data_IF_185091780895
#
_entry.id   IF_185091780895
#
_cell.length_a   1.000
_cell.length_b   1.000
_cell.length_c   1.000
_cell.angle_alpha   90.00
_cell.angle_beta   90.00
_cell.angle_gamma   90.00
#
_symmetry.space_group_name_H-M   'P 1'
#
loop_
_entity.id
_entity.type
_entity.pdbx_description
1 polymer ?
#
# COMPACT_ATOMS: atom_id res chain seq x y z
N UNK A 1 6.12 23.58 8.77
CA UNK A 1 6.44 23.03 9.85
C UNK A 1 5.40 22.91 10.47
N UNK A 2 5.51 22.08 11.01
CA UNK A 2 4.64 21.55 12.39
C UNK A 2 4.88 23.14 14.06
N UNK A 3 3.95 23.90 13.91
CA UNK A 3 4.04 24.70 14.96
C UNK A 3 4.46 24.41 16.58
N UNK A 4 4.73 24.31 16.81
CA UNK A 4 5.07 23.81 18.66
C UNK A 4 5.30 24.79 19.62
N UNK A 5 5.37 26.07 19.69
CA UNK A 5 5.83 27.24 20.17
C UNK A 5 5.06 26.95 21.59
N UNK A 6 3.11 27.09 21.41
CA UNK A 6 2.59 26.91 22.54
C UNK A 6 2.21 25.55 23.01
N UNK A 7 3.19 24.60 22.78
CA UNK A 7 2.88 23.52 23.09
C UNK A 7 3.29 23.18 24.83
N UNK A 8 2.46 23.30 25.71
CA UNK A 8 2.89 22.90 27.00
C UNK A 8 3.17 21.48 27.44
N UNK A 9 2.85 20.06 26.67
CA UNK A 9 3.38 18.92 26.95
C UNK A 9 2.98 18.04 25.17
N UNK A 10 4.56 17.72 25.17
CA UNK A 10 4.23 16.53 24.09
C UNK A 10 4.35 15.48 24.42
N UNK A 11 3.17 14.80 24.54
CA UNK A 11 2.64 13.23 24.78
C UNK A 11 3.11 12.48 23.44
N UNK A 12 4.17 11.61 23.90
CA UNK A 12 4.24 10.12 22.69
C UNK A 12 3.79 8.98 23.16
N UNK A 13 2.86 8.51 22.68
CA UNK A 13 2.08 6.99 23.12
C UNK A 13 2.55 6.03 21.99
N UNK A 14 3.25 5.16 22.97
CA UNK A 14 3.42 3.68 21.95
C UNK A 14 2.38 2.80 22.17
N UNK A 15 1.82 2.37 20.83
CA UNK A 15 0.15 1.96 20.32
C UNK A 15 0.12 0.67 20.85
N UNK A 16 -0.06 0.10 21.52
CA UNK A 16 -0.99 -1.84 21.92
C UNK A 16 -2.42 -1.68 21.79
N UNK A 17 -2.88 -3.28 21.59
CA UNK A 17 -3.99 -3.25 21.46
C UNK A 17 -4.83 -3.34 22.97
N UNK A 18 -4.39 -3.57 23.71
CA UNK A 18 -5.14 -3.55 24.99
C UNK A 18 -4.36 -2.29 26.06
N UNK A 19 -3.43 -1.86 26.10
CA UNK A 19 -2.95 -0.71 26.22
C UNK A 19 -2.07 -0.22 25.43
N UNK A 20 -1.86 1.05 25.63
CA UNK A 20 -0.95 2.15 25.11
C UNK A 20 -0.10 2.11 26.18
N UNK A 21 1.79 2.54 25.99
CA UNK A 21 2.47 3.10 26.93
C UNK A 21 2.39 4.95 26.27
N UNK A 22 1.96 5.78 27.27
CA UNK A 22 1.94 7.43 27.35
C UNK A 22 3.20 7.36 27.84
N UNK A 23 4.11 8.70 27.37
CA UNK A 23 5.35 9.31 27.95
C UNK A 23 5.00 11.18 27.65
N UNK A 24 4.69 11.57 28.77
CA UNK A 24 4.81 13.53 28.16
C UNK A 24 5.88 14.12 28.68
N UNK A 25 6.14 14.78 27.87
CA UNK A 25 7.41 15.84 28.54
C UNK A 25 6.60 17.19 28.28
N UNK A 26 7.59 18.01 29.60
CA UNK A 26 7.49 19.63 28.95
C UNK A 26 8.57 19.91 27.89
N UNK A 27 8.08 21.64 27.26
CA UNK A 27 9.20 22.21 26.83
C UNK A 27 10.78 21.95 27.00
N UNK A 28 10.57 21.77 28.58
CA UNK A 28 11.74 21.71 28.87
C UNK A 28 12.56 20.23 29.26
N UNK A 29 11.98 19.36 28.77
CA UNK A 29 12.55 17.81 28.62
C UNK A 29 11.99 17.44 30.27
N UNK A 30 10.96 18.35 30.92
CA UNK A 30 10.78 17.28 32.26
C UNK A 30 9.51 16.47 32.30
N UNK A 31 9.73 15.44 32.64
CA UNK A 31 8.48 13.64 32.40
C UNK A 31 7.39 14.42 34.08
N UNK A 32 6.42 14.58 33.04
CA UNK A 32 5.56 14.78 33.69
C UNK A 32 3.83 13.32 33.17
N UNK A 33 4.18 12.45 32.75
CA UNK A 33 3.34 11.61 32.36
C UNK A 33 4.40 10.50 31.77
N UNK A 34 4.18 8.93 32.51
CA UNK A 34 4.67 7.61 32.08
C UNK A 34 4.17 6.35 32.27
N UNK A 35 3.26 5.70 31.96
CA UNK A 35 2.36 5.09 32.69
C UNK A 35 1.66 4.70 31.42
N UNK A 36 1.60 3.26 31.20
CA UNK A 36 0.26 2.68 31.03
C UNK A 36 -1.21 3.12 30.69
N UNK A 37 -1.51 3.68 29.28
CA UNK A 37 -3.01 3.90 29.30
C UNK A 37 -3.55 2.78 28.62
N UNK A 38 -4.75 2.45 29.23
CA UNK A 38 -5.36 1.26 28.69
C UNK A 38 -6.05 1.92 27.52
N UNK A 39 -6.65 0.77 26.58
CA UNK A 39 -7.14 1.53 25.15
C UNK A 39 -8.93 1.35 25.56
N UNK A 40 -9.04 2.40 25.92
CA UNK A 40 -10.59 3.20 26.37
C UNK A 40 -10.70 4.59 26.11
N UNK A 41 -12.19 4.87 25.38
CA UNK A 41 -12.32 6.42 25.10
C UNK A 41 -12.20 7.15 26.78
N UNK A 42 -12.80 6.40 27.31
CA UNK A 42 -12.98 7.43 29.56
C UNK A 42 -11.53 7.51 29.67
N UNK A 43 -10.50 6.06 29.26
CA UNK A 43 -9.38 6.21 30.26
C UNK A 43 -8.60 7.17 29.47
N UNK A 44 -8.78 7.31 28.00
CA UNK A 44 -8.01 8.33 27.16
C UNK A 44 -8.03 9.60 27.58
N UNK A 45 -9.25 10.11 27.28
CA UNK A 45 -10.09 11.39 27.52
C UNK A 45 -9.80 11.89 29.22
N UNK A 46 -9.82 10.89 30.21
CA UNK A 46 -9.23 11.78 31.83
C UNK A 46 -8.20 11.66 31.43
N UNK A 47 -6.86 11.00 30.59
CA UNK A 47 -5.16 11.94 30.80
C UNK A 47 -5.08 12.78 30.04
N UNK A 48 -5.68 13.30 28.83
CA UNK A 48 -5.61 14.42 28.21
C UNK A 48 -6.29 15.66 28.77
N UNK A 49 -7.53 15.74 29.13
CA UNK A 49 -7.98 16.24 30.18
C UNK A 49 -7.46 17.22 31.38
N UNK A 50 -6.73 16.15 32.01
CA UNK A 50 -5.62 16.03 32.79
C UNK A 50 -4.39 16.55 32.61
N UNK A 51 -3.97 16.70 31.91
CA UNK A 51 -2.37 17.50 31.17
C UNK A 51 -2.97 18.57 30.28
N UNK A 52 -4.47 18.74 29.78
CA UNK A 52 -5.01 20.10 29.19
C UNK A 52 -5.03 21.57 30.38
N UNK A 53 -5.55 20.76 31.46
CA UNK A 53 -6.00 21.77 32.54
C UNK A 53 -4.89 21.91 33.56
N UNK A 54 -3.57 21.37 33.48
CA UNK A 54 -2.14 21.43 34.16
C UNK A 54 -1.47 22.24 33.59
N UNK A 55 -1.01 21.92 31.72
CA UNK A 55 -0.14 22.51 31.29
C UNK A 55 -0.91 23.21 29.82
N UNK A 56 -1.82 23.39 29.81
CA UNK A 56 -2.50 23.93 28.57
C UNK A 56 -2.64 23.16 27.22
N UNK A 57 -1.50 23.72 26.20
CA UNK A 57 -1.63 22.57 25.30
C UNK A 57 -0.78 21.10 24.93
N UNK A 58 -1.77 20.28 25.03
CA UNK A 58 -0.98 19.35 24.78
C UNK A 58 -0.94 18.71 23.16
N UNK A 59 0.51 18.13 22.57
CA UNK A 59 0.66 17.65 21.86
C UNK A 59 0.48 16.19 21.75
N UNK A 60 -0.73 15.16 20.83
CA UNK A 60 -0.46 13.97 21.57
C UNK A 60 0.38 12.97 20.15
N UNK A 61 1.37 12.54 19.81
CA UNK A 61 1.69 11.76 19.16
C UNK A 61 2.16 10.02 19.25
N UNK A 62 1.69 9.52 17.72
CA UNK A 62 1.35 8.56 17.79
C UNK A 62 2.50 7.79 16.21
N UNK A 63 3.37 6.55 16.13
CA UNK A 63 3.83 6.32 15.08
C UNK A 63 2.92 5.30 14.37
N UNK A 64 1.88 5.02 14.45
CA UNK A 64 1.03 4.30 14.08
C UNK A 64 -0.53 4.86 14.07
N UNK A 65 -1.02 5.90 13.16
CA UNK A 65 -2.20 6.73 13.02
C UNK A 65 -3.19 5.96 12.70
N UNK A 66 -3.68 5.10 11.63
CA UNK A 66 -4.49 4.41 11.12
C UNK A 66 -4.73 3.21 11.89
N UNK A 67 -4.21 2.55 12.56
CA UNK A 67 -4.36 1.19 12.74
C UNK A 67 -4.64 1.23 14.49
N UNK A 68 -3.93 0.79 15.78
CA UNK A 68 -4.35 1.31 17.25
C UNK A 68 -4.34 2.42 17.45
N UNK A 69 -3.45 3.46 16.84
CA UNK A 69 -3.71 4.82 17.26
C UNK A 69 -5.34 5.48 16.65
N UNK A 70 -5.90 4.84 16.02
CA UNK A 70 -6.80 5.96 15.62
C UNK A 70 -7.60 6.34 16.75
N UNK A 71 -8.03 5.33 17.72
CA UNK A 71 -8.92 5.73 18.80
C UNK A 71 -8.12 7.21 19.49
N UNK A 72 -6.94 6.69 20.25
CA UNK A 72 -6.27 7.73 21.00
C UNK A 72 -6.12 9.14 20.60
N UNK A 73 -6.12 8.93 18.67
CA UNK A 73 -6.06 10.36 18.25
C UNK A 73 -7.04 10.92 18.15
N UNK A 74 -8.15 10.48 18.12
CA UNK A 74 -9.86 10.86 17.87
C UNK A 74 -10.09 11.29 19.27
N UNK A 75 -9.94 10.72 20.31
CA UNK A 75 -10.27 11.09 21.38
C UNK A 75 -9.45 12.48 22.01
N UNK A 76 -8.46 12.61 21.73
CA UNK A 76 -7.52 13.55 21.94
C UNK A 76 -7.87 14.77 21.49
N UNK A 77 -7.98 14.67 19.58
CA UNK A 77 -8.48 15.79 19.64
C UNK A 77 -10.28 16.49 19.60
N UNK A 78 -10.73 15.14 19.90
CA UNK A 78 -12.43 15.21 20.72
C UNK A 78 -11.79 16.38 21.72
N UNK A 79 -11.09 16.13 22.67
CA UNK A 79 -10.51 16.39 24.05
C UNK A 79 -9.87 17.93 23.96
N UNK A 80 -9.99 18.81 22.47
CA UNK A 80 -9.30 19.77 22.07
C UNK A 80 -7.79 19.64 22.37
N UNK A 81 -6.98 18.90 21.94
CA UNK A 81 -5.25 18.21 22.08
C UNK A 81 -4.97 18.92 20.49
N UNK A 82 -3.84 19.09 20.35
CA UNK A 82 -3.06 18.66 19.24
C UNK A 82 -2.95 17.62 19.30
N UNK A 83 -2.80 17.22 17.74
CA UNK A 83 -2.09 15.70 17.16
C UNK A 83 -1.12 15.71 15.82
N UNK A 84 0.01 14.41 16.31
CA UNK A 84 0.62 14.65 14.63
C UNK A 84 1.24 12.99 14.72
N UNK A 85 1.80 12.44 13.82
CA UNK A 85 2.08 11.37 13.60
C UNK A 85 3.85 11.27 13.18
N UNK A 86 4.22 10.77 13.81
CA UNK A 86 5.92 10.55 13.87
C UNK A 86 5.93 9.20 12.88
N UNK A 87 6.95 9.46 11.52
CA UNK A 87 6.87 8.43 10.83
C UNK A 87 7.45 7.14 11.25
N UNK A 88 6.98 6.56 11.26
CA UNK A 88 7.96 4.86 11.90
C UNK A 88 9.33 4.60 11.45
N UNK A 89 9.48 5.14 10.07
CA UNK A 89 11.08 5.11 9.83
C UNK A 89 11.90 6.24 10.22
N UNK A 90 11.20 7.33 10.62
CA UNK A 90 12.00 8.46 11.15
C UNK A 90 12.18 7.97 13.44
N UNK A 91 10.80 7.66 13.56
CA UNK A 91 11.25 6.69 14.72
C UNK A 91 12.01 6.15 15.11
N UNK A 92 12.17 4.70 14.21
CA UNK A 92 13.45 3.98 14.51
C UNK A 92 14.65 4.13 14.57
N UNK A 93 14.67 5.95 13.25
CA UNK A 93 16.44 6.10 13.53
C UNK A 93 16.20 6.82 14.11
N UNK A 94 15.58 7.68 15.19
CA UNK A 94 16.04 8.24 16.00
C UNK A 94 15.47 6.94 17.40
N UNK A 95 15.39 6.45 17.71
CA UNK A 95 15.73 5.52 18.57
C UNK A 95 16.80 4.65 18.26
N UNK A 96 17.49 4.75 17.46
CA UNK A 96 19.28 4.08 17.29
C UNK A 96 19.79 5.15 17.96
N UNK A 97 19.68 6.20 18.38
CA UNK A 97 20.33 7.75 18.89
C UNK A 97 20.29 7.34 20.66
N UNK A 98 19.24 6.47 20.98
CA UNK A 98 18.61 6.59 22.62
C UNK A 98 19.48 5.37 23.13
N UNK A 99 20.27 4.96 24.38
CA UNK A 99 20.82 3.96 25.00
C UNK A 99 20.03 2.75 25.52
N UNK A 100 20.69 1.93 25.06
CA UNK A 100 19.68 0.07 25.56
C UNK A 100 19.67 -0.46 24.17
N UNK A 101 19.86 -2.21 24.08
CA UNK A 101 19.15 -2.66 23.24
C UNK A 101 17.82 -3.05 23.29
N UNK A 102 17.13 -3.19 24.66
CA UNK A 102 15.94 -3.97 24.70
C UNK A 102 14.98 -2.98 24.35
N UNK A 103 14.00 -3.44 23.65
CA UNK A 103 12.45 -2.68 23.28
C UNK A 103 11.73 -2.34 24.14
N UNK A 104 11.41 -1.36 24.25
CA UNK A 104 9.85 -1.68 25.32
C UNK A 104 8.86 -0.61 25.09
N UNK A 105 7.96 -0.88 25.41
CA UNK A 105 6.49 0.12 24.85
C UNK A 105 7.04 1.79 25.62
N UNK A 106 7.72 1.77 27.08
CA UNK A 106 8.02 2.98 27.74
C UNK A 106 8.89 3.38 26.28
N UNK A 107 10.14 2.80 26.39
CA UNK A 107 11.29 3.60 25.44
C UNK A 107 10.62 4.15 24.16
N UNK A 108 9.87 3.42 23.52
CA UNK A 108 9.00 3.79 22.42
C UNK A 108 8.41 5.20 22.14
N UNK A 109 7.44 4.60 23.23
CA UNK A 109 6.45 6.39 23.77
C UNK A 109 7.49 7.48 24.20
N UNK A 110 8.38 7.42 24.85
CA UNK A 110 9.70 8.51 25.08
C UNK A 110 10.37 8.87 23.93
N UNK A 111 10.64 7.66 23.03
CA UNK A 111 11.39 8.52 21.49
C UNK A 111 10.36 8.95 20.95
N UNK A 112 8.94 8.85 20.97
CA UNK A 112 7.81 9.60 20.10
C UNK A 112 8.06 11.67 20.29
N UNK A 113 8.00 11.23 22.07
CA UNK A 113 7.69 12.58 22.93
C UNK A 113 9.13 13.61 22.95
N UNK A 114 10.29 12.72 22.62
CA UNK A 114 11.36 13.63 22.72
C UNK A 114 11.25 14.21 21.15
N UNK A 115 11.30 13.42 20.59
CA UNK A 115 11.68 13.52 18.95
C UNK A 115 10.70 14.39 18.61
N UNK A 116 9.23 14.31 19.17
CA UNK A 116 8.36 15.69 18.86
C UNK A 116 8.95 17.08 19.35
N UNK A 117 9.49 16.59 20.86
CA UNK A 117 9.99 18.15 21.19
C UNK A 117 11.25 18.66 20.05
N UNK A 118 12.26 18.05 19.96
CA UNK A 118 13.33 18.43 19.61
C UNK A 118 13.36 18.20 18.01
N UNK A 119 12.72 17.78 17.75
CA UNK A 119 12.94 17.09 15.90
C UNK A 119 11.71 17.67 15.41
N UNK A 120 11.09 18.75 15.48
CA UNK A 120 9.46 18.66 15.22
C UNK A 120 9.73 18.64 13.69
N UNK A 121 10.16 18.90 12.87
CA UNK A 121 10.67 18.96 11.93
C UNK A 121 10.10 17.23 10.97
N UNK A 122 10.13 16.54 12.27
CA UNK A 122 10.33 14.86 11.44
C UNK A 122 8.98 14.94 11.72
N UNK A 123 7.48 15.25 12.44
CA UNK A 123 6.83 15.26 12.39
C UNK A 123 5.68 15.52 11.06
N UNK A 124 4.47 14.88 11.18
CA UNK A 124 3.67 15.14 10.24
C UNK A 124 2.31 15.56 10.63
N UNK A 125 1.34 16.22 10.44
CA UNK A 125 0.31 17.07 10.03
C UNK A 125 -0.98 15.80 10.14
N UNK A 126 -1.51 15.54 11.21
CA UNK A 126 -2.76 15.03 10.82
C UNK A 126 -3.85 15.82 10.97
N UNK A 127 -4.00 16.69 10.03
CA UNK A 127 -5.18 17.57 9.87
C UNK A 127 -6.87 16.82 9.83
N UNK A 128 -7.86 16.98 9.98
CA UNK A 128 -9.14 16.57 9.85
C UNK A 128 -9.16 16.07 8.75
N UNK A 129 -8.79 14.61 8.54
CA UNK A 129 -9.30 13.98 7.33
C UNK A 129 -10.88 13.87 7.47
N UNK A 130 -11.10 14.16 6.01
CA UNK A 130 -13.00 14.49 6.29
C UNK A 130 -13.20 12.79 6.20
N UNK A 131 -14.56 12.73 6.77
CA UNK A 131 -15.32 11.82 6.66
C UNK A 131 -14.93 10.88 5.83
N UNK A 132 -14.86 11.03 4.24
CA UNK A 132 -14.54 10.62 2.88
C UNK A 132 -13.50 10.01 3.18
N UNK A 133 -12.09 10.41 3.30
CA UNK A 133 -10.90 10.39 3.64
C UNK A 133 -10.49 8.87 4.37
N UNK A 134 -10.88 9.10 5.59
CA UNK A 134 -11.27 8.00 6.49
C UNK A 134 -11.84 7.02 6.55
N UNK A 135 -12.81 6.99 5.64
CA UNK A 135 -13.80 5.54 5.07
C UNK A 135 -12.89 4.76 3.98
N UNK A 136 -12.17 5.90 3.37
CA UNK A 136 -11.68 5.41 2.53
C UNK A 136 -9.95 5.19 2.59
N UNK A 137 -9.54 5.44 3.63
CA UNK A 137 -8.30 4.71 4.28
C UNK A 137 -8.81 3.08 4.45
N UNK A 138 -9.77 2.92 5.30
CA UNK A 138 -10.33 1.77 6.03
C UNK A 138 -10.54 1.01 4.63
N UNK A 139 -11.71 1.42 4.09
CA UNK A 139 -11.70 0.45 2.61
C UNK A 139 -10.43 0.02 1.81
N UNK A 140 -9.16 1.10 1.32
CA UNK A 140 -8.26 0.92 0.28
C UNK A 140 -7.40 -0.33 1.40
N UNK A 141 -7.62 0.04 2.77
CA UNK A 141 -6.49 -0.81 3.09
C UNK A 141 -6.87 -2.32 2.91
N UNK A 142 -8.60 -2.56 3.46
CA UNK A 142 -8.83 -4.02 3.15
C UNK A 142 -9.13 -4.50 1.64
N UNK A 143 -9.12 -3.91 0.47
CA UNK A 143 -8.74 -3.94 -0.76
C UNK A 143 -7.13 -4.06 -1.09
N UNK A 144 -6.07 -3.86 -0.44
CA UNK A 144 -4.82 -4.19 -0.46
C UNK A 144 -5.02 -6.09 0.36
N UNK A 145 -5.71 -5.88 1.87
CA UNK A 145 -5.36 -7.62 2.19
C UNK A 145 -6.09 -8.25 1.48
N UNK A 146 -7.38 -7.92 0.99
CA UNK A 146 -7.59 -9.09 -0.07
C UNK A 146 -6.63 -9.18 -1.61
N UNK A 147 -5.96 -8.15 -1.53
CA UNK A 147 -5.31 -8.10 -2.94
C UNK A 147 -3.81 -9.13 -2.39
N UNK A 148 -3.66 -8.67 -1.63
CA UNK A 148 -2.22 -9.98 -1.00
C UNK A 148 -3.14 -11.44 -0.53
N UNK A 149 -4.54 -11.81 -0.04
CA UNK A 149 -5.29 -13.02 -0.21
C UNK A 149 -4.84 -13.99 -1.06
N UNK A 150 -5.86 -13.03 -2.44
CA UNK A 150 -5.60 -13.39 -3.83
C UNK A 150 -4.14 -13.78 -4.26
N UNK A 151 -3.43 -13.17 -4.04
CA UNK A 151 -2.13 -13.74 -4.37
C UNK A 151 -1.03 -14.87 -3.99
N UNK A 152 -1.54 -14.54 -2.47
CA UNK A 152 -1.39 -15.89 -1.58
C UNK A 152 -2.35 -17.35 -2.11
N UNK A 153 -3.26 -16.95 -2.57
CA UNK A 153 -4.23 -18.43 -2.72
C UNK A 153 -3.75 -18.95 -4.51
N UNK A 154 -3.27 -18.01 -5.27
CA UNK A 154 -3.37 -17.91 -6.64
C UNK A 154 -1.97 -18.87 -6.36
N UNK A 155 -1.11 -18.53 -5.21
CA UNK A 155 0.43 -19.47 -5.24
C UNK A 155 0.71 -20.29 -5.00
N UNK A 156 -0.54 -20.46 -3.62
CA UNK A 156 -1.15 -21.62 -3.40
C UNK A 156 -1.22 -22.96 -4.51
N UNK A 157 -2.27 -22.75 -5.00
CA UNK A 157 -2.86 -23.20 -6.45
C UNK A 157 -1.71 -23.40 -7.38
N UNK A 158 -0.78 -22.81 -7.69
CA UNK A 158 0.52 -22.48 -8.44
C UNK A 158 1.43 -24.06 -7.86
N UNK A 159 1.96 -23.22 -6.61
CA UNK A 159 2.85 -24.80 -5.79
C UNK A 159 2.27 -26.10 -5.98
N UNK A 160 1.22 -26.24 -5.85
CA UNK A 160 0.49 -27.58 -5.72
C UNK A 160 0.60 -28.45 -7.30
N UNK A 161 0.48 -27.19 -8.06
CA UNK A 161 0.44 -27.57 -9.76
C UNK A 161 2.06 -27.97 -10.67
N UNK A 162 2.73 -26.90 -9.41
CA UNK A 162 4.17 -26.96 -10.23
C UNK A 162 4.52 -28.74 -8.90
N UNK A 163 4.22 -29.01 -7.85
CA UNK A 163 4.89 -29.93 -7.22
C UNK A 163 4.06 -31.42 -7.58
N UNK A 164 2.85 -31.23 -8.47
CA UNK A 164 2.65 -32.74 -9.17
C UNK A 164 1.84 -32.53 -10.06
N UNK A 165 1.91 -31.46 -11.18
CA UNK A 165 2.17 -31.52 -12.48
C UNK A 165 2.53 -30.34 -13.06
N UNK A 166 3.47 -30.03 -13.34
CA UNK A 166 4.13 -29.07 -13.56
C UNK A 166 3.96 -28.48 -14.83
N UNK A 167 4.24 -29.38 -16.16
CA UNK A 167 3.38 -29.05 -17.26
C UNK A 167 1.96 -28.07 -17.62
N UNK A 168 1.25 -28.85 -16.36
CA UNK A 168 -0.38 -28.08 -16.16
C UNK A 168 -0.06 -26.85 -15.53
N UNK A 169 0.67 -26.53 -14.76
CA UNK A 169 1.37 -25.36 -13.99
C UNK A 169 1.42 -24.36 -15.16
N UNK A 170 2.41 -24.74 -16.26
CA UNK A 170 2.49 -23.71 -17.38
C UNK A 170 1.16 -23.35 -17.97
N UNK A 171 0.51 -24.01 -18.05
CA UNK A 171 -0.84 -23.40 -18.66
C UNK A 171 -1.70 -23.06 -18.14
N UNK A 172 -1.72 -23.82 -16.66
CA UNK A 172 -2.75 -22.73 -15.54
C UNK A 172 -2.36 -21.60 -14.68
N UNK A 173 -1.16 -21.87 -14.21
CA UNK A 173 -0.38 -20.86 -13.34
C UNK A 173 -0.80 -19.34 -13.85
N UNK A 174 -0.29 -18.91 -15.17
CA UNK A 174 -0.39 -17.75 -15.37
C UNK A 174 -1.82 -17.30 -15.42
N UNK A 175 -2.88 -18.13 -15.53
CA UNK A 175 -4.09 -17.94 -15.70
C UNK A 175 -5.51 -18.04 -14.57
N UNK A 176 -4.71 -17.78 -13.91
CA UNK A 176 -5.54 -17.99 -12.22
C UNK A 176 -6.58 -16.74 -11.99
N UNK A 177 -5.68 -15.80 -12.33
CA UNK A 177 -7.06 -14.72 -12.40
C UNK A 177 -8.01 -14.38 -13.41
N UNK A 178 -8.58 -15.38 -14.14
CA UNK A 178 -9.15 -15.41 -15.01
C UNK A 178 -10.26 -16.57 -14.09
N UNK A 179 -11.39 -15.93 -14.54
CA UNK A 179 -12.60 -16.49 -14.25
C UNK A 179 -13.34 -17.86 -14.52
N UNK A 180 -12.81 -18.27 -15.95
CA UNK A 180 -13.07 -19.59 -16.33
C UNK A 180 -11.99 -20.43 -15.94
N UNK A 181 -10.69 -20.31 -15.74
CA UNK A 181 -9.69 -21.07 -15.27
C UNK A 181 -10.26 -21.26 -13.83
N UNK A 182 -10.40 -20.32 -12.82
CA UNK A 182 -10.81 -20.73 -11.38
C UNK A 182 -12.10 -21.31 -11.54
N UNK A 183 -13.29 -21.13 -11.91
CA UNK A 183 -14.18 -21.91 -12.48
C UNK A 183 -13.48 -23.49 -12.60
N UNK A 184 -13.22 -24.06 -13.75
CA UNK A 184 -12.41 -24.90 -14.16
C UNK A 184 -11.84 -25.73 -12.90
N UNK A 185 -11.17 -25.23 -12.59
CA UNK A 185 -10.16 -25.74 -11.10
C UNK A 185 -11.07 -26.22 -10.03
N UNK A 186 -11.93 -25.28 -9.74
CA UNK A 186 -13.47 -25.54 -8.84
C UNK A 186 -14.08 -26.88 -8.83
N UNK A 187 -14.14 -27.63 -10.29
CA UNK A 187 -14.71 -28.64 -10.47
C UNK A 187 -14.11 -29.89 -10.96
N UNK A 188 -12.92 -29.56 -11.11
CA UNK A 188 -11.97 -30.55 -11.91
C UNK A 188 -10.75 -30.35 -11.38
N UNK A 189 -9.97 -30.64 -10.05
CA UNK A 189 -9.09 -29.93 -9.37
C UNK A 189 -7.61 -30.82 -9.46
N UNK A 190 -7.99 -32.15 -10.07
CA UNK A 190 -6.92 -33.31 -10.52
C UNK A 190 -6.70 -33.40 -11.99
N UNK A 191 -5.54 -33.83 -12.21
CA UNK A 191 -5.16 -34.34 -14.29
C UNK A 191 -6.23 -35.22 -14.26
N UNK A 192 -6.33 -36.27 -13.06
CA UNK A 192 -7.13 -37.48 -13.66
C UNK A 192 -9.03 -36.83 -13.70
N UNK A 193 -9.29 -36.37 -13.11
CA UNK A 193 -10.69 -35.58 -13.24
C UNK A 193 -10.90 -34.52 -14.74
N UNK A 194 -9.95 -34.06 -14.55
CA UNK A 194 -9.64 -33.34 -16.22
C UNK A 194 -9.87 -34.27 -17.44
N UNK A 195 -8.95 -35.23 -17.40
CA UNK A 195 -9.13 -36.43 -18.65
C UNK A 195 -10.53 -36.63 -18.13
N UNK A 196 -10.75 -37.33 -16.97
CA UNK A 196 -12.03 -37.89 -17.18
C UNK A 196 -13.48 -36.78 -17.84
N UNK A 197 -13.36 -35.47 -17.72
CA UNK A 197 -14.55 -35.03 -18.24
C UNK A 197 -14.49 -34.61 -19.90
N UNK A 198 -13.03 -35.05 -19.60
CA UNK A 198 -12.76 -35.44 -21.67
C UNK A 198 -12.81 -34.03 -22.49
N UNK A 199 -12.18 -33.59 -23.49
CA UNK A 199 -11.69 -32.85 -24.55
C UNK A 199 -12.85 -31.80 -24.64
N UNK A 200 -13.87 -32.48 -25.35
CA UNK A 200 -15.12 -31.75 -26.17
C UNK A 200 -16.20 -31.14 -24.95
N UNK A 201 -16.09 -32.09 -24.23
CA UNK A 201 -17.34 -31.53 -23.10
C UNK A 201 -16.70 -30.60 -22.42
N UNK A 202 -14.97 -30.37 -21.80
CA UNK A 202 -14.47 -29.06 -21.11
C UNK A 202 -14.68 -27.99 -22.03
N UNK A 203 -14.74 -28.22 -23.28
CA UNK A 203 -14.68 -26.88 -24.50
C UNK A 203 -16.24 -26.28 -24.55
N UNK A 204 -16.98 -27.48 -24.55
CA UNK A 204 -18.45 -26.72 -23.98
C UNK A 204 -18.92 -25.85 -22.65
N UNK A 205 -18.58 -26.58 -21.71
CA UNK A 205 -18.40 -25.86 -20.32
C UNK A 205 -17.83 -24.55 -20.09
N UNK A 206 -16.67 -24.47 -21.09
CA UNK A 206 -16.17 -22.93 -20.75
C UNK A 206 -16.17 -22.16 -21.76
N UNK A 207 -16.55 -22.26 -22.60
CA UNK A 207 -17.30 -21.71 -23.99
C UNK A 207 -18.25 -20.38 -23.62
N UNK A 208 -18.95 -20.34 -22.54
CA UNK A 208 -20.03 -19.28 -22.20
C UNK A 208 -19.25 -18.52 -21.38
N UNK A 209 -17.93 -18.90 -20.56
CA UNK A 209 -17.04 -18.15 -19.66
C UNK A 209 -15.95 -17.03 -20.33
N UNK A 210 -15.19 -17.45 -21.46
CA UNK A 210 -14.48 -17.54 -22.21
C UNK A 210 -14.06 -17.99 -24.06
N UNK A 211 -15.00 -17.54 -24.32
CA UNK A 211 -15.48 -18.14 -25.91
C UNK A 211 -14.12 -17.87 -26.95
N UNK A 212 -13.71 -16.22 -26.70
CA UNK A 212 -12.34 -16.56 -27.66
C UNK A 212 -10.61 -17.73 -26.83
N UNK A 213 -10.83 -18.01 -25.98
CA UNK A 213 -9.84 -18.82 -25.57
C UNK A 213 -10.31 -20.79 -25.15
N UNK A 214 -11.80 -20.46 -25.15
CA UNK A 214 -12.15 -21.85 -24.77
C UNK A 214 -11.12 -22.99 -25.31
N UNK A 215 -11.27 -23.59 -26.70
CA UNK A 215 -10.65 -24.06 -27.78
C UNK A 215 -9.44 -24.90 -26.94
N UNK A 216 -8.37 -23.21 -27.45
CA UNK A 216 -6.70 -22.94 -27.20
C UNK A 216 -6.41 -23.21 -25.91
N UNK A 217 -7.05 -22.94 -24.60
CA UNK A 217 -7.22 -23.00 -23.13
C UNK A 217 -7.08 -25.05 -23.19
N UNK A 218 -7.89 -25.21 -23.27
CA UNK A 218 -8.45 -27.07 -23.27
C UNK A 218 -7.72 -27.87 -24.07
N UNK A 219 -7.05 -27.55 -25.48
CA UNK A 219 -6.12 -28.29 -26.04
C UNK A 219 -5.09 -28.16 -25.49
N UNK A 220 -4.58 -27.03 -25.19
CA UNK A 220 -3.37 -26.61 -24.31
C UNK A 220 -3.19 -27.54 -22.61
N UNK A 221 -4.42 -27.59 -22.12
CA UNK A 221 -4.39 -28.25 -21.17
C UNK A 221 -4.46 -29.75 -21.28
N UNK A 222 -4.99 -30.64 -22.55
CA UNK A 222 -4.67 -31.64 -22.74
C UNK A 222 -2.96 -32.15 -23.47
N UNK A 223 -2.94 -31.29 -24.02
CA UNK A 223 -1.55 -31.39 -24.28
C UNK A 223 -0.19 -31.54 -22.99
N UNK A 224 -0.41 -30.24 -22.37
CA UNK A 224 0.31 -30.49 -21.31
C UNK A 224 -0.04 -32.15 -20.10
N UNK A 225 -1.18 -32.43 -20.07
CA UNK A 225 -1.77 -33.86 -19.25
C UNK A 225 -0.92 -35.08 -20.24
N UNK A 226 -0.84 -34.37 -21.59
CA UNK A 226 -0.03 -35.88 -21.93
C UNK A 226 1.15 -36.04 -22.07
N UNK A 227 1.70 -34.96 -21.79
CA UNK A 227 3.49 -34.30 -21.80
C UNK A 227 4.00 -35.25 -20.53
N UNK A 228 2.93 -35.55 -19.26
CA UNK A 228 3.57 -35.66 -18.12
C UNK A 228 2.97 -37.41 -18.11
N UNK A 229 4.13 -38.21 -18.14
CA UNK A 229 3.26 -39.78 -18.13
C UNK A 229 3.17 -40.48 -16.52
N UNK A 230 3.99 -39.64 -16.18
CA UNK A 230 4.54 -40.58 -14.51
C UNK A 230 3.60 -39.52 -13.76
N UNK A 231 2.44 -40.41 -12.71
CA UNK A 231 1.60 -39.72 -11.73
C UNK A 231 2.45 -39.86 -10.25
N UNK A 232 2.56 -38.90 -9.99
CA UNK A 232 3.18 -38.28 -8.41
C UNK A 232 2.45 -38.63 -6.86
N UNK A 233 3.15 -39.37 -6.51
CA UNK A 233 1.95 -40.48 -5.22
C UNK A 233 1.21 -39.16 -4.31
N UNK A 234 -0.15 -39.64 -4.42
CA UNK A 234 -0.89 -38.31 -3.60
C UNK A 234 -1.96 -37.37 -4.48
N UNK A 235 -1.18 -37.67 -5.95
CA UNK A 235 -1.99 -36.28 -7.00
C UNK A 235 -3.72 -36.36 -6.66
N UNK A 236 -4.39 -37.69 -6.64
CA UNK A 236 -5.52 -37.67 -6.59
C UNK A 236 -6.10 -36.29 -4.93
N UNK A 237 -5.28 -35.95 -4.21
CA UNK A 237 -5.44 -35.27 -3.26
C UNK A 237 -5.87 -33.45 -3.48
N UNK A 238 -5.76 -33.31 -4.90
CA UNK A 238 -5.46 -32.25 -5.48
C UNK A 238 -7.72 -31.66 -5.79
N UNK A 239 -8.19 -33.02 -5.88
CA UNK A 239 -9.69 -33.08 -6.34
C UNK A 239 -10.43 -32.37 -5.21
N UNK A 240 -9.68 -32.70 -3.66
CA UNK A 240 -10.08 -31.70 -2.77
C UNK A 240 -9.19 -30.47 -2.26
N UNK A 241 -8.39 -30.36 -2.13
CA UNK A 241 -7.64 -28.99 -2.36
C UNK A 241 -7.63 -27.87 -3.53
N UNK A 242 -7.20 -28.26 -4.33
CA UNK A 242 -7.53 -27.27 -5.75
C UNK A 242 -8.75 -26.82 -5.91
N UNK A 243 -9.98 -27.62 -5.51
CA UNK A 243 -11.22 -26.95 -5.84
C UNK A 243 -11.93 -25.80 -4.51
N UNK A 244 -11.26 -25.88 -2.73
CA UNK A 244 -11.18 -25.41 -2.26
C UNK A 244 -10.47 -24.02 -2.25
N UNK A 245 -9.26 -24.27 -2.60
CA UNK A 245 -8.25 -22.39 -3.13
C UNK A 245 -9.09 -22.10 -4.38
N UNK A 246 -9.42 -22.78 -5.23
CA UNK A 246 -10.29 -22.28 -6.47
C UNK A 246 -11.39 -21.37 -6.20
N UNK A 247 -12.07 -22.09 -5.05
CA UNK A 247 -13.59 -21.23 -4.22
C UNK A 247 -12.82 -19.92 -3.78
N UNK A 248 -12.17 -20.41 -2.78
CA UNK A 248 -11.59 -19.05 -1.60
C UNK A 248 -11.12 -17.55 -2.63
N UNK A 249 -10.23 -18.32 -4.08
CA UNK A 249 -9.87 -17.60 -4.89
C UNK A 249 -11.06 -16.36 -5.87
N UNK A 250 -11.96 -17.02 -5.89
CA UNK A 250 -13.30 -16.71 -6.57
C UNK A 250 -13.99 -15.42 -5.66
N UNK A 251 -14.38 -15.93 -4.37
CA UNK A 251 -14.69 -15.42 -3.19
C UNK A 251 -13.98 -14.07 -2.98
N UNK A 252 -12.56 -14.24 -2.63
CA UNK A 252 -11.93 -13.53 -2.70
C UNK A 252 -11.78 -11.67 -4.35
N UNK A 253 -12.05 -12.55 -5.21
CA UNK A 253 -12.47 -11.36 -6.40
C UNK A 253 -13.56 -10.83 -6.57
N UNK A 254 -14.52 -11.51 -5.94
CA UNK A 254 -15.74 -10.70 -5.90
C UNK A 254 -16.18 -9.73 -5.05
N UNK A 255 -15.26 -10.40 -3.34
CA UNK A 255 -14.96 -8.98 -2.40
C UNK A 255 -14.49 -8.20 -3.07
N UNK A 256 -13.27 -7.82 -3.69
CA UNK A 256 -12.69 -7.07 -4.51
C UNK A 256 -13.56 -6.13 -5.45
N UNK A 257 -14.21 -6.51 -6.14
CA UNK A 257 -15.19 -6.06 -7.24
C UNK A 257 -16.03 -5.50 -6.49
N UNK A 258 -16.77 -5.94 -5.00
CA UNK A 258 -17.63 -5.05 -4.89
C UNK A 258 -17.18 -3.90 -4.01
N UNK A 259 -16.09 -4.32 -3.37
CA UNK A 259 -15.87 -3.04 -2.62
C UNK A 259 -14.97 -1.84 -3.67
N UNK A 260 -14.66 -2.29 -5.17
CA UNK A 260 -14.15 -1.41 -5.80
C UNK A 260 -15.75 -0.02 -5.87
N UNK A 261 -16.32 -0.54 -6.30
CA UNK A 261 -17.65 -0.11 -6.04
C UNK A 261 -17.92 1.12 -4.78
N UNK A 262 -17.77 0.32 -3.90
CA UNK A 262 -18.09 1.26 -2.76
C UNK A 262 -16.43 2.38 -2.80
N UNK A 263 -15.56 1.84 -2.52
CA UNK A 263 -14.67 3.00 -2.98
C UNK A 263 -14.75 3.96 -3.89
N UNK A 264 -15.27 3.68 -5.50
CA UNK A 264 -15.69 4.65 -6.19
C UNK A 264 -16.72 5.56 -6.01
N UNK A 265 -18.04 5.03 -4.98
CA UNK A 265 -18.97 5.99 -4.77
C UNK A 265 -18.09 7.53 -3.14
N UNK A 266 -17.07 6.76 -2.68
CA UNK A 266 -16.36 7.47 -1.75
C UNK A 266 -15.80 8.79 -2.46
N UNK A 267 -14.76 8.23 -3.65
CA UNK A 267 -13.96 8.72 -4.47
C UNK A 267 -14.57 9.76 -4.77
N UNK A 268 -15.75 9.57 -5.63
CA UNK A 268 -16.70 10.29 -6.46
C UNK A 268 -17.03 11.52 -5.55
N UNK A 269 -17.46 11.74 -4.34
CA UNK A 269 -17.70 12.36 -3.56
C UNK A 269 -16.83 13.42 -2.67
N UNK A 270 -14.99 13.12 -3.12
CA UNK A 270 -14.43 14.30 -2.82
C UNK A 270 -13.92 15.03 -4.18
N UNK A 271 -13.15 16.24 -3.81
CA UNK A 271 -13.49 17.10 -4.53
C UNK A 271 -11.79 17.36 -5.11
N UNK A 272 -10.68 16.11 -4.35
CA UNK A 272 -9.90 16.06 -5.56
C UNK A 272 -10.23 15.27 -6.62
N UNK A 273 -11.01 13.84 -5.94
CA UNK A 273 -11.04 12.92 -7.58
C UNK A 273 -10.92 13.62 -8.75
N UNK A 274 -11.90 14.37 -9.75
CA UNK A 274 -11.69 14.79 -10.54
C UNK A 274 -10.09 15.18 -11.23
N UNK A 275 -9.14 15.98 -9.57
CA UNK A 275 -8.00 15.89 -10.35
C UNK A 275 -7.09 14.89 -10.56
N UNK A 276 -7.71 13.89 -9.56
CA UNK A 276 -6.68 12.88 -9.55
C UNK A 276 -6.84 12.00 -10.65
N UNK A 277 -8.43 11.59 -10.91
CA UNK A 277 -8.72 10.39 -11.79
C UNK A 277 -8.32 11.51 -13.39
N UNK A 278 -7.72 12.62 -13.24
CA UNK A 278 -8.15 13.23 -14.89
C UNK A 278 -6.39 12.69 -15.23
N UNK A 279 -5.43 12.19 -14.68
CA UNK A 279 -4.15 11.70 -15.01
C UNK A 279 -4.02 10.11 -15.68
N UNK A 280 -3.57 10.41 -16.68
CA UNK A 280 -3.64 8.77 -17.39
C UNK A 280 -3.33 7.47 -16.74
N UNK A 281 -3.79 6.77 -16.37
CA UNK A 281 -3.00 5.29 -15.63
C UNK A 281 -3.83 5.85 -14.37
N UNK A 282 -4.00 6.86 -13.54
CA UNK A 282 -4.65 6.86 -12.34
C UNK A 282 -6.83 6.41 -12.65
N UNK A 283 -6.69 5.20 -11.82
CA UNK A 283 -8.19 5.08 -11.98
C UNK A 283 -8.44 5.00 -10.31
N UNK A 284 -9.63 4.48 -10.17
CA UNK A 284 -10.67 4.27 -8.89
C UNK A 284 -9.61 4.03 -7.68
N UNK A 285 -9.10 2.73 -7.38
CA UNK A 285 -8.24 2.12 -6.65
C UNK A 285 -6.58 2.89 -6.57
N UNK A 286 -6.63 3.41 -7.66
CA UNK A 286 -4.87 3.95 -7.42
C UNK A 286 -5.47 5.62 -6.88
N UNK A 287 -5.94 6.06 -7.43
CA UNK A 287 -6.89 7.35 -7.04
C UNK A 287 -7.40 7.84 -5.48
N UNK A 288 -7.92 6.42 -5.03
CA UNK A 288 -8.39 6.28 -3.44
C UNK A 288 -6.65 5.46 -2.64
N UNK A 289 -5.68 5.31 -2.99
CA UNK A 289 -4.39 5.26 -2.56
C UNK A 289 -3.65 6.45 -2.53
N UNK A 290 -3.72 7.14 -3.91
CA UNK A 290 -3.29 8.49 -3.67
C UNK A 290 -3.98 9.65 -2.40
N UNK A 291 -4.90 9.44 -2.25
CA UNK A 291 -5.79 10.21 -1.69
C UNK A 291 -5.34 9.95 -0.35
N UNK A 292 -5.34 8.79 -0.07
CA UNK A 292 -4.94 8.16 1.48
C UNK A 292 -3.94 8.37 1.78
N UNK A 293 -3.01 8.31 1.10
CA UNK A 293 -1.48 8.19 1.19
C UNK A 293 -0.36 9.70 1.71
N UNK A 294 -1.39 11.04 0.26
CA UNK A 294 -0.74 12.04 0.07
C UNK A 294 -1.74 13.01 0.36
N UNK A 295 -3.53 13.11 0.31
CA UNK A 295 -3.99 14.28 0.87
C UNK A 295 -4.09 14.78 -0.22
N UNK A 296 -4.21 15.89 0.39
CA UNK A 296 -4.20 17.32 -0.36
C UNK A 296 -3.11 17.65 -1.33
N UNK A 297 -1.63 17.33 -0.97
CA UNK A 297 0.05 17.48 -0.94
C UNK A 297 0.49 18.46 -0.41
N UNK A 298 -0.09 18.99 0.56
CA UNK A 298 0.35 20.08 1.44
C UNK A 298 1.36 19.95 2.71
N UNK A 299 1.66 18.57 2.96
CA UNK A 299 1.89 18.18 3.83
C UNK A 299 3.39 17.90 3.16
N UNK A 300 3.43 18.04 1.75
CA UNK A 300 4.95 18.04 1.54
C UNK A 300 5.73 19.32 0.76
N UNK A 301 6.73 19.86 1.07
CA UNK A 301 7.00 21.02 0.52
C UNK A 301 7.22 21.37 -1.11
N UNK A 302 7.72 19.92 -1.51
CA UNK A 302 8.11 20.18 -2.78
C UNK A 302 8.29 18.46 -3.58
N UNK A 303 7.88 18.72 -5.01
CA UNK A 303 7.80 17.39 -5.46
C UNK A 303 8.87 16.64 -5.14
N UNK A 304 10.27 16.62 -4.83
CA UNK A 304 11.07 16.04 -4.41
C UNK A 304 10.52 15.34 -2.94
N UNK A 305 10.10 15.83 -2.25
CA UNK A 305 9.76 15.49 -0.56
C UNK A 305 8.84 14.32 -0.65
N UNK A 306 7.85 14.30 -1.63
CA UNK A 306 7.01 13.49 -2.13
C UNK A 306 7.20 12.47 -3.04
N UNK A 307 8.16 12.73 -3.68
CA UNK A 307 8.62 11.43 -4.22
C UNK A 307 9.90 10.48 -3.13
N UNK A 308 10.69 11.23 -2.33
CA UNK A 308 11.55 10.36 -1.63
C UNK A 308 10.36 9.88 -0.32
N UNK A 309 9.05 10.48 0.24
CA UNK A 309 8.57 9.72 0.45
C UNK A 309 7.53 8.53 -0.02
N UNK A 310 7.80 8.40 -0.93
CA UNK A 310 7.17 7.32 -2.29
C UNK A 310 8.59 6.51 -2.22
N UNK A 311 9.77 6.56 -1.61
CA UNK A 311 10.45 5.69 -2.01
C UNK A 311 10.77 5.84 -3.77
N UNK A 312 10.25 6.53 -4.17
CA UNK A 312 11.30 6.95 -6.07
C UNK A 312 11.93 7.60 -6.23
N UNK A 313 12.60 8.51 -5.13
CA UNK A 313 13.64 9.41 -5.45
C UNK A 313 14.66 8.56 -5.05
N UNK A 314 16.16 8.89 -6.29
CA UNK A 314 17.24 8.35 -5.91
C UNK A 314 18.40 8.63 -4.34
N UNK A 315 18.18 7.19 -3.78
CA UNK A 315 19.55 7.41 -2.92
C UNK A 315 20.90 7.65 -3.02
N UNK A 316 21.68 9.06 -2.73
CA UNK A 316 22.65 8.59 -3.36
C UNK A 316 23.54 7.90 -1.97
N UNK A 317 24.79 7.26 -2.30
CA UNK A 317 25.43 6.58 -1.29
C UNK A 317 26.96 7.01 -1.52
N UNK A 318 27.33 8.26 -0.91
CA UNK A 318 28.80 8.81 -0.97
C UNK A 318 29.44 8.13 0.44
N UNK A 319 30.37 7.34 0.33
CA UNK A 319 31.45 7.22 1.36
C UNK A 319 32.40 7.77 0.80
N UNK A 320 33.29 8.15 1.89
CA UNK A 320 34.45 9.45 1.45
C UNK A 320 35.86 8.98 0.84
N UNK A 321 35.66 7.58 -0.24
CA UNK A 321 36.72 7.02 -0.80
C UNK A 321 36.26 6.90 -2.32
N UNK A 322 34.33 6.42 -2.50
CA UNK A 322 33.93 6.32 -3.64
C UNK A 322 32.14 7.25 -3.51
N UNK A 323 32.74 7.60 -4.52
CA UNK A 323 30.78 8.17 -5.11
C UNK A 323 30.55 6.66 -5.95
N UNK A 324 29.52 6.09 -5.46
CA UNK A 324 29.40 5.04 -5.76
C UNK A 324 27.74 5.60 -6.49
N UNK A 325 27.16 5.10 -7.79
CA UNK A 325 26.19 6.10 -8.70
C UNK A 325 24.94 5.50 -7.77
N UNK A 326 23.93 6.05 -7.89
CA UNK A 326 22.09 6.63 -7.07
C UNK A 326 21.81 5.24 -7.64
N UNK A 327 21.27 4.76 -6.16
CA UNK A 327 20.61 3.64 -6.56
C UNK A 327 18.92 3.70 -5.86
N UNK A 328 18.55 2.73 -6.04
CA UNK A 328 17.05 2.43 -5.61
C UNK A 328 17.23 2.32 -4.29
N UNK A 329 16.11 3.27 -3.59
CA UNK A 329 16.10 4.02 -2.10
C UNK A 329 15.10 2.52 -1.95
N UNK A 330 15.59 1.78 -0.50
CA UNK A 330 15.21 0.50 0.27
C UNK A 330 14.13 1.18 1.19
N UNK A 331 13.81 2.23 1.53
CA UNK A 331 13.00 3.12 2.56
C UNK A 331 11.79 3.84 1.18
N UNK A 332 10.54 3.63 1.87
CA UNK A 332 9.49 4.75 1.63
C UNK A 332 8.33 4.10 1.55
N UNK A 333 6.91 5.04 1.76
CA UNK A 333 5.96 4.26 1.50
C UNK A 333 5.74 3.25 0.20
N UNK A 334 5.50 1.80 0.52
CA UNK A 334 5.48 0.87 -0.17
C UNK A 334 3.83 0.85 -0.69
N UNK A 335 2.86 1.25 -0.62
CA UNK A 335 1.89 1.51 -1.40
C UNK A 335 1.60 2.55 -2.50
N UNK A 336 2.51 3.87 -2.08
CA UNK A 336 2.59 4.54 -2.84
C UNK A 336 3.47 4.20 -4.26
N UNK A 337 4.71 3.80 -3.68
CA UNK A 337 5.52 2.86 -4.59
C UNK A 337 4.85 2.33 -5.55
N UNK A 338 4.31 1.29 -5.38
CA UNK A 338 3.33 0.28 -5.93
C UNK A 338 2.29 1.25 -6.85
N UNK A 339 1.34 2.12 -6.15
CA UNK A 339 0.72 2.93 -6.89
C UNK A 339 0.77 3.75 -7.96
N UNK A 340 2.27 3.96 -7.70
CA UNK A 340 2.70 4.94 -9.05
C UNK A 340 3.24 4.20 -9.95
N UNK A 341 3.91 2.89 -9.85
CA UNK A 341 4.45 1.83 -10.69
C UNK A 341 2.86 1.69 -11.63
N UNK A 342 2.25 1.18 -10.78
CA UNK A 342 0.92 1.03 -11.55
C UNK A 342 0.36 1.86 -12.40
N UNK A 343 0.17 3.10 -12.09
CA UNK A 343 -0.07 4.19 -12.68
C UNK A 343 1.17 4.45 -13.76
N UNK A 344 2.43 4.54 -13.11
CA UNK A 344 3.29 4.70 -14.82
C UNK A 344 3.01 3.71 -15.88
N UNK A 345 2.74 2.16 -15.55
CA UNK A 345 2.27 0.98 -16.69
C UNK A 345 1.04 1.24 -17.06
N UNK A 346 0.07 1.64 -16.59
CA UNK A 346 -1.15 2.13 -17.01
C UNK A 346 -1.50 3.00 -18.17
N UNK A 347 -0.61 4.15 -17.79
CA UNK A 347 -0.20 5.19 -18.31
C UNK A 347 0.62 5.45 -20.09
N UNK A 348 1.48 4.02 -20.04
CA UNK A 348 1.70 3.77 -21.27
C UNK A 348 0.77 3.52 -22.95
N UNK A 349 -0.37 3.72 -22.62
CA UNK A 349 -1.24 4.13 -24.11
C UNK A 349 -1.23 6.04 -24.03
N UNK A 350 -0.63 6.34 -22.95
CA UNK A 350 -0.71 8.38 -23.36
C UNK A 350 0.54 8.31 -23.83
N UNK A 351 0.53 9.68 -24.69
CA UNK A 351 2.10 9.61 -25.62
C UNK A 351 3.02 9.62 -24.71
N UNK A 352 2.96 11.06 -24.25
CA UNK A 352 4.02 11.76 -23.19
C UNK A 352 4.22 10.85 -22.61
N UNK A 353 3.72 10.02 -21.56
CA UNK A 353 4.38 8.67 -20.70
C UNK A 353 4.65 7.80 -21.46
N UNK A 354 4.48 7.32 -22.86
CA UNK A 354 4.87 6.96 -23.96
C UNK A 354 6.19 6.34 -24.02
N UNK A 355 6.47 8.15 -24.84
CA UNK A 355 7.77 8.73 -25.10
C UNK A 355 8.82 9.27 -23.97
N UNK A 356 8.48 9.21 -22.84
CA UNK A 356 9.46 9.21 -21.89
C UNK A 356 9.72 7.88 -21.34
N UNK A 357 9.05 6.60 -21.32
CA UNK A 357 9.13 5.36 -21.28
C UNK A 357 10.26 5.13 -22.58
N UNK A 358 9.78 5.03 -23.45
CA UNK A 358 10.79 4.72 -24.88
C UNK A 358 12.57 5.61 -24.73
N UNK A 359 12.39 6.92 -24.14
CA UNK A 359 13.07 7.54 -24.13
C UNK A 359 14.67 6.60 -22.98
N UNK A 360 13.75 6.30 -22.06
CA UNK A 360 14.54 5.36 -20.86
C UNK A 360 14.83 4.06 -21.56
N UNK A 361 13.78 3.27 -22.24
CA UNK A 361 14.62 2.24 -22.95
C UNK A 361 15.34 2.08 -23.81
N UNK A 362 15.64 3.40 -24.67
CA UNK A 362 16.80 3.68 -25.95
C UNK A 362 18.41 3.54 -24.81
N UNK A 363 17.80 4.31 -23.49
CA UNK A 363 19.62 4.44 -22.86
C UNK A 363 19.73 3.00 -21.98
N UNK A 364 18.99 1.84 -22.94
CA UNK A 364 19.61 0.73 -22.00
C UNK A 364 18.42 0.79 -20.35
N UNK A 365 17.53 1.12 -20.45
CA UNK A 365 17.21 0.94 -18.81
C UNK A 365 16.07 -0.21 -19.23
N UNK A 366 15.49 -1.47 -17.94
CA UNK A 366 14.99 -2.44 -18.53
C UNK A 366 13.69 -2.45 -17.89
N UNK A 367 12.76 -2.92 -18.20
CA UNK A 367 11.16 -2.30 -18.06
C UNK A 367 10.96 -1.66 -17.14
N UNK A 368 11.32 -2.34 -15.63
CA UNK A 368 10.94 -2.28 -14.12
C UNK A 368 11.99 -0.70 -14.11
N UNK A 369 12.77 -0.54 -14.55
CA UNK A 369 13.70 0.95 -14.23
C UNK A 369 13.05 1.93 -15.19
N UNK A 370 12.52 1.95 -16.39
CA UNK A 370 12.10 2.69 -16.99
C UNK A 370 10.49 2.78 -16.90
N UNK A 371 9.64 2.19 -15.78
CA UNK A 371 8.61 2.09 -15.08
C UNK A 371 8.68 2.98 -14.09
N UNK A 372 9.84 2.58 -13.09
CA UNK A 372 10.27 3.51 -12.23
C UNK A 372 11.05 4.97 -12.14
N UNK A 373 11.47 5.36 -13.35
CA UNK A 373 11.26 6.79 -14.02
C UNK A 373 10.46 7.32 -13.94
N UNK A 374 9.54 6.40 -15.32
CA UNK A 374 8.47 7.24 -15.16
C UNK A 374 7.25 7.57 -14.17
N UNK A 375 7.08 6.74 -13.03
CA UNK A 375 6.51 7.10 -12.12
C UNK A 375 6.99 8.27 -11.30
N UNK A 376 8.76 7.90 -11.21
CA UNK A 376 9.08 9.26 -10.09
C UNK A 376 9.24 10.53 -11.09
N UNK A 377 8.72 10.49 -12.69
CA UNK A 377 8.43 11.77 -13.37
C UNK A 377 7.03 12.08 -12.97
N UNK A 378 6.18 11.08 -12.91
CA UNK A 378 4.35 11.38 -12.55
C UNK A 378 3.99 11.78 -11.42
N UNK A 379 5.01 11.39 -10.58
CA UNK A 379 4.95 12.05 -9.24
C UNK A 379 4.92 13.62 -9.22
N UNK A 380 6.00 14.03 -9.51
CA UNK A 380 6.02 15.58 -9.73
C UNK A 380 5.18 15.99 -10.71
N UNK A 381 4.15 15.59 -11.49
CA UNK A 381 3.15 15.98 -11.56
C UNK A 381 1.94 15.86 -11.17
N UNK A 382 1.80 14.86 -10.76
CA UNK A 382 0.90 14.81 -9.53
C UNK A 382 1.15 15.74 -8.08
N UNK A 383 1.95 16.01 -8.20
CA UNK A 383 2.37 17.19 -6.98
C UNK A 383 1.69 18.78 -7.36
N UNK A 384 2.38 18.75 -8.63
CA UNK A 384 1.80 20.34 -9.10
C UNK A 384 0.28 20.47 -9.29
N UNK A 385 -0.73 19.21 -10.22
CA UNK A 385 -1.91 18.85 -9.77
C UNK A 385 -2.54 19.03 -8.88
N UNK A 386 -1.80 18.89 -7.67
CA UNK A 386 -2.29 18.60 -6.17
C UNK A 386 -2.74 20.24 -5.65
N UNK A 387 -1.06 20.36 -5.94
CA UNK A 387 -0.86 21.90 -5.18
C UNK A 387 -2.06 22.76 -5.94
N UNK A 388 -2.14 22.95 -7.29
CA UNK A 388 -2.74 24.02 -8.47
C UNK A 388 -4.10 23.45 -8.44
N UNK A 389 -4.55 22.56 -8.03
CA UNK A 389 -5.87 22.08 -8.29
C UNK A 389 -5.77 21.97 -9.70
N UNK A 390 -5.33 21.96 -10.54
CA UNK A 390 -5.32 21.70 -11.88
C UNK A 390 -5.37 20.12 -12.02
N UNK A 391 -6.53 20.12 -13.45
CA UNK A 391 -6.56 18.33 -14.25
C UNK A 391 -5.14 18.24 -15.01
N UNK A 392 -4.94 17.10 -15.19
CA UNK A 392 -3.76 16.49 -15.74
C UNK A 392 -3.84 17.83 -17.43
N UNK A 393 -2.77 18.14 -17.69
CA UNK A 393 -2.37 18.55 -18.95
C UNK A 393 -0.73 17.74 -19.70
N UNK A 394 -0.82 17.18 -20.75
CA UNK A 394 0.04 16.59 -21.53
C UNK A 394 0.73 17.76 -21.80
N UNK A 395 2.19 17.44 -21.02
CA UNK A 395 3.47 18.48 -21.58
C UNK A 395 4.24 17.22 -22.11
N UNK A 396 4.18 17.48 -23.38
CA UNK A 396 5.98 17.24 -23.98
C UNK A 396 7.01 17.76 -23.54
N UNK A 397 8.10 17.55 -22.75
CA UNK A 397 9.08 18.52 -22.23
C UNK A 397 10.08 19.07 -23.58
N UNK A 398 9.65 20.38 -23.48
CA UNK A 398 10.55 20.77 -25.20
C UNK A 398 11.91 20.25 -24.55
N UNK A 399 12.40 19.63 -25.60
CA UNK A 399 14.02 19.04 -25.88
C UNK A 399 14.83 20.65 -25.28
N UNK A 400 14.84 21.32 -24.44
CA UNK A 400 15.90 21.85 -24.39
C UNK A 400 17.59 21.45 -25.49
N UNK A 401 17.79 22.25 -26.85
CA UNK A 401 19.06 21.48 -27.60
C UNK A 401 20.43 21.48 -26.21
N UNK A 402 20.91 20.54 -26.54
CA UNK A 402 22.23 20.95 -25.51
C UNK A 402 23.29 21.68 -25.53
#
# INVERSE_FOLDING_TARGET
MFDTEDVGVFLGLDVGKTAHHGHGLTPAGKKVFDKPLPNSETKLRAVFDKLTAKFGTVLVVVDQPASIGALPLTVARDAGCQVAYLPGLAMRRIADLYPGEAKTDAKDAAVIADAARTMPHTLRSLELTDEITAELTVLAGFDQDLAAEATRTSNRIRGLLTQFHPSLERVLGPRLDHQAVTWLLERYGSPAALRKAGRRRLVELIRPKAPRMAARLIDDIFDALDEQTVVVPGTGTLDVVIPSLARSLTAVHEQRRALETQIKTLLEAHPLSPVLTSMPGVAVRTAAVLLVTVGDGTSFPTAAHLASYAGLAPATKSSGTSIHGEHAPRSGNRQLKRAMFLSAFAALHDHASRTYYDKCRARGKTHTQALLRLARHRISVLFAMLRDGTFYEPRTPETTPA
#
